data_IF_553161639702
#
_entry.id   IF_553161639702
#
_cell.length_a   1.000
_cell.length_b   1.000
_cell.length_c   1.000
_cell.angle_alpha   90.00
_cell.angle_beta   90.00
_cell.angle_gamma   90.00
#
_symmetry.space_group_name_H-M   'P 1'
#
loop_
_entity.id
_entity.type
_entity.pdbx_description
1 polymer ?
#
# COMPACT_ATOMS: atom_id res chain seq x y z
N UNK A 1 8.13 2.17 14.07
CA UNK A 1 9.59 1.65 13.13
C UNK A 1 10.68 1.19 13.34
N UNK A 2 11.69 0.56 12.99
CA UNK A 2 12.60 0.31 13.08
C UNK A 2 13.72 0.88 13.41
N UNK A 3 14.53 0.55 13.96
CA UNK A 3 15.77 1.09 14.77
C UNK A 3 16.54 1.30 13.93
N UNK A 4 18.33 1.78 13.56
CA UNK A 4 19.16 1.58 12.90
C UNK A 4 19.53 0.16 12.67
N UNK A 5 19.89 0.08 14.25
CA UNK A 5 20.63 -1.43 14.37
C UNK A 5 19.84 -2.24 13.68
N UNK A 6 18.28 -2.70 13.61
CA UNK A 6 17.55 -3.79 13.67
C UNK A 6 17.16 -3.45 11.93
N UNK A 7 17.39 -2.67 11.23
CA UNK A 7 17.85 -2.73 9.89
C UNK A 7 18.97 -3.77 9.49
N UNK A 8 20.14 -3.16 10.03
CA UNK A 8 21.39 -3.64 9.80
C UNK A 8 21.33 -5.61 10.20
N UNK A 9 21.06 -5.38 11.27
CA UNK A 9 20.59 -6.75 12.02
C UNK A 9 19.79 -7.73 11.00
N UNK A 10 18.72 -7.38 10.46
CA UNK A 10 18.23 -7.45 9.40
C UNK A 10 18.91 -8.25 8.00
N UNK A 11 19.34 -7.09 7.56
CA UNK A 11 20.41 -6.96 6.27
C UNK A 11 21.30 -8.23 6.47
N UNK A 12 22.25 -8.50 8.06
CA UNK A 12 22.58 -9.40 8.19
C UNK A 12 22.22 -10.97 8.27
N UNK A 13 20.96 -10.93 8.77
CA UNK A 13 20.23 -11.98 8.50
C UNK A 13 20.06 -12.75 7.18
N UNK A 14 19.87 -11.76 6.25
CA UNK A 14 19.26 -11.75 4.97
C UNK A 14 20.19 -12.51 4.21
N UNK A 15 21.57 -11.81 4.19
CA UNK A 15 23.30 -11.79 3.91
C UNK A 15 23.40 -13.21 3.98
N UNK A 16 22.86 -13.58 5.68
CA UNK A 16 23.88 -14.94 5.83
C UNK A 16 23.20 -16.00 5.42
N UNK A 17 21.74 -16.08 5.10
CA UNK A 17 21.19 -16.99 4.40
C UNK A 17 21.18 -16.60 2.58
N UNK A 18 21.42 -15.61 2.07
CA UNK A 18 21.67 -15.52 0.84
C UNK A 18 23.49 -16.00 0.53
N UNK A 19 24.45 -16.23 0.78
CA UNK A 19 25.76 -16.90 1.16
C UNK A 19 24.88 -18.08 1.20
N UNK A 20 24.15 -18.67 0.85
CA UNK A 20 24.34 -20.43 0.64
C UNK A 20 23.21 -20.47 -0.31
N UNK A 21 23.15 -19.42 -0.87
CA UNK A 21 22.35 -19.53 -2.22
C UNK A 21 20.66 -19.18 -1.65
N UNK A 22 20.33 -18.96 -0.94
CA UNK A 22 19.12 -18.14 -0.04
C UNK A 22 18.27 -19.71 0.11
N UNK A 23 19.33 -20.75 0.79
CA UNK A 23 18.58 -21.90 1.78
C UNK A 23 20.22 -22.16 2.29
N UNK A 24 19.73 -22.47 3.86
CA UNK A 24 21.01 -22.57 4.45
C UNK A 24 20.13 -23.65 5.45
N UNK A 25 20.60 -24.97 6.75
CA UNK A 25 20.53 -25.02 7.76
C UNK A 25 20.44 -23.98 8.96
N UNK A 26 20.39 -24.69 10.18
CA UNK A 26 20.26 -23.55 11.21
C UNK A 26 22.14 -23.78 11.42
N UNK A 27 22.79 -24.28 11.68
CA UNK A 27 24.44 -24.73 11.61
C UNK A 27 24.95 -23.73 11.10
N UNK A 28 24.54 -23.95 9.80
CA UNK A 28 25.27 -22.36 8.76
C UNK A 28 24.94 -21.37 8.82
N UNK A 29 23.70 -21.25 9.44
CA UNK A 29 22.77 -19.92 9.35
C UNK A 29 23.28 -19.26 10.87
N UNK A 30 24.32 -20.27 11.86
CA UNK A 30 24.51 -19.49 13.17
C UNK A 30 26.02 -19.16 12.70
N UNK A 31 26.50 -19.74 11.81
CA UNK A 31 28.07 -19.71 11.61
C UNK A 31 28.57 -18.49 10.91
N UNK A 32 27.50 -18.02 10.02
CA UNK A 32 27.29 -17.04 9.06
C UNK A 32 27.20 -15.34 9.95
N UNK A 33 26.75 -15.73 11.24
CA UNK A 33 26.00 -14.80 12.19
C UNK A 33 27.60 -14.79 13.46
N UNK A 34 28.78 -14.04 12.94
CA UNK A 34 29.65 -14.55 14.30
C UNK A 34 29.55 -13.44 15.68
N UNK A 35 28.66 -12.57 15.52
CA UNK A 35 28.11 -11.59 16.26
C UNK A 35 26.99 -12.50 17.44
N UNK A 36 26.07 -13.30 16.82
CA UNK A 36 25.15 -13.81 17.05
C UNK A 36 24.77 -13.81 18.54
N UNK A 37 25.71 -14.57 19.14
CA UNK A 37 25.72 -14.94 20.52
C UNK A 37 25.74 -13.68 21.34
N UNK A 38 26.15 -12.67 21.00
CA UNK A 38 26.11 -11.24 21.65
C UNK A 38 24.62 -10.39 21.67
N UNK A 39 23.99 -10.82 20.80
CA UNK A 39 22.99 -10.05 20.26
C UNK A 39 22.00 -11.21 19.69
N UNK A 40 21.38 -12.03 20.64
CA UNK A 40 20.97 -12.88 20.73
C UNK A 40 19.49 -13.00 20.30
N UNK A 41 19.04 -11.78 21.09
CA UNK A 41 17.48 -11.29 21.84
C UNK A 41 17.50 -10.46 20.43
N UNK A 42 18.17 -9.52 19.85
CA UNK A 42 18.30 -9.06 18.89
C UNK A 42 17.87 -9.64 17.51
N UNK A 43 18.78 -10.87 17.11
CA UNK A 43 18.87 -11.59 16.02
C UNK A 43 17.46 -12.42 16.22
N UNK A 44 16.74 -13.00 17.27
CA UNK A 44 15.88 -13.55 17.29
C UNK A 44 14.87 -13.17 16.82
N UNK A 45 14.39 -11.42 17.42
CA UNK A 45 13.30 -10.64 16.90
C UNK A 45 13.14 -10.34 15.49
N UNK A 46 14.09 -10.23 15.14
CA UNK A 46 14.32 -9.61 13.92
C UNK A 46 14.59 -10.95 12.95
N UNK A 47 14.81 -12.25 13.19
CA UNK A 47 13.88 -13.52 12.74
C UNK A 47 12.93 -13.47 12.38
N UNK A 48 11.96 -13.29 13.35
CA UNK A 48 10.76 -13.67 13.90
C UNK A 48 10.19 -12.50 12.81
N UNK A 49 10.35 -11.46 12.65
CA UNK A 49 9.97 -10.38 11.99
C UNK A 49 9.66 -10.32 10.76
N UNK A 50 11.14 -11.10 10.16
CA UNK A 50 11.46 -11.38 8.78
C UNK A 50 10.71 -12.45 7.96
N UNK A 51 10.18 -13.27 9.08
CA UNK A 51 9.04 -14.18 8.87
C UNK A 51 7.67 -14.14 8.75
N UNK A 52 7.25 -13.42 10.06
CA UNK A 52 5.72 -13.14 10.42
C UNK A 52 5.25 -12.05 9.35
N UNK A 53 6.31 -10.93 9.48
CA UNK A 53 5.72 -9.45 8.77
C UNK A 53 5.99 -9.47 7.56
N UNK A 54 7.94 -9.46 7.07
CA UNK A 54 8.01 -9.32 5.99
C UNK A 54 7.98 -10.20 4.96
N UNK A 55 7.31 -11.57 5.52
CA UNK A 55 7.78 -12.81 4.90
C UNK A 55 9.06 -13.07 3.92
N UNK A 56 9.68 -12.99 4.33
CA UNK A 56 11.13 -12.54 3.21
C UNK A 56 11.68 -14.12 3.45
N UNK A 57 12.04 -14.68 4.93
CA UNK A 57 12.40 -16.01 5.19
C UNK A 57 11.05 -16.60 5.49
N UNK A 58 11.34 -18.09 5.24
CA UNK A 58 10.51 -19.26 5.68
C UNK A 58 11.04 -20.56 6.14
N UNK A 59 10.60 -21.58 7.07
CA UNK A 59 11.17 -22.50 7.53
C UNK A 59 10.49 -23.64 6.31
N UNK A 60 11.75 -24.63 6.45
CA UNK A 60 10.82 -25.59 5.15
C UNK A 60 11.35 -27.08 5.77
N UNK A 61 9.60 -27.54 5.48
CA UNK A 61 9.46 -28.77 5.95
C UNK A 61 9.24 -28.91 7.33
N UNK A 62 8.72 -29.65 8.00
CA UNK A 62 7.91 -29.86 9.48
C UNK A 62 8.96 -29.70 10.44
N UNK A 63 10.17 -30.18 10.18
CA UNK A 63 11.52 -30.32 10.86
C UNK A 63 12.03 -28.62 11.76
N UNK A 64 11.27 -27.39 10.97
CA UNK A 64 12.31 -26.49 11.28
C UNK A 64 13.42 -26.05 11.32
N UNK A 65 14.17 -27.21 10.55
CA UNK A 65 15.87 -27.23 10.44
C UNK A 65 16.41 -26.41 9.54
N UNK A 66 15.77 -25.76 8.21
CA UNK A 66 15.79 -25.62 7.54
C UNK A 66 15.47 -23.79 7.45
N UNK A 67 16.31 -22.71 6.88
CA UNK A 67 15.87 -21.32 6.45
C UNK A 67 15.56 -21.70 4.84
N UNK A 68 14.78 -21.01 4.22
CA UNK A 68 14.86 -20.68 2.97
C UNK A 68 14.37 -18.81 2.58
N UNK A 69 14.84 -18.17 1.98
CA UNK A 69 14.37 -16.68 1.40
C UNK A 69 13.48 -16.65 0.49
N UNK A 70 12.70 -16.34 0.62
CA UNK A 70 11.34 -16.32 -0.17
C UNK A 70 11.63 -15.19 -1.39
N UNK A 71 11.16 -14.90 -2.37
CA UNK A 71 10.89 -13.45 -3.25
C UNK A 71 10.58 -12.41 -2.75
N UNK A 72 10.09 -12.38 -1.70
CA UNK A 72 10.10 -10.99 -1.00
C UNK A 72 11.72 -10.76 -0.50
N UNK A 73 12.00 -11.77 0.36
CA UNK A 73 13.23 -11.39 0.90
C UNK A 73 14.83 -11.14 -0.12
N UNK A 74 14.43 -11.93 -1.50
CA UNK A 74 15.71 -11.23 -2.47
C UNK A 74 15.54 -10.50 -2.96
N UNK A 75 13.96 -9.69 -2.96
CA UNK A 75 13.43 -8.33 -3.19
C UNK A 75 14.05 -7.68 -2.31
N UNK A 76 13.95 -7.78 -0.85
CA UNK A 76 14.58 -7.32 0.02
C UNK A 76 16.31 -7.10 0.31
N UNK A 77 16.77 -8.18 -0.18
CA UNK A 77 18.35 -8.19 -0.47
C UNK A 77 19.05 -6.90 -1.57
N UNK A 78 18.23 -7.55 -2.59
CA UNK A 78 18.41 -6.21 -3.49
C UNK A 78 18.33 -4.68 -3.26
N UNK A 79 17.26 -4.41 -2.21
CA UNK A 79 17.01 -3.04 -1.93
C UNK A 79 17.37 -2.61 -1.04
N UNK A 80 17.81 -3.43 0.15
CA UNK A 80 17.58 -2.67 1.66
C UNK A 80 16.13 -2.89 2.32
N UNK A 81 16.45 -3.76 3.74
CA UNK A 81 15.25 -3.83 4.11
C UNK A 81 14.57 -2.10 4.20
N UNK A 82 15.34 -1.18 4.27
CA UNK A 82 14.82 0.24 4.76
C UNK A 82 14.24 0.94 4.03
N UNK A 83 14.65 0.71 2.73
CA UNK A 83 13.93 1.19 1.38
C UNK A 83 13.10 0.71 1.00
N UNK A 84 12.78 -0.74 0.94
CA UNK A 84 11.89 -1.55 0.83
C UNK A 84 10.33 -0.85 1.55
N UNK A 85 10.80 -0.64 2.54
CA UNK A 85 9.69 0.02 3.66
C UNK A 85 8.99 1.22 3.53
N UNK A 86 9.70 1.87 3.10
CA UNK A 86 9.53 3.03 2.45
C UNK A 86 9.27 3.19 1.11
N UNK A 87 9.73 2.52 0.41
CA UNK A 87 8.72 1.90 -1.28
C UNK A 87 7.58 2.02 -0.59
N UNK A 88 7.44 0.82 0.13
CA UNK A 88 6.07 0.25 0.43
C UNK A 88 5.19 1.25 0.91
N UNK A 89 5.73 1.85 2.40
CA UNK A 89 4.52 3.35 2.85
C UNK A 89 4.23 4.27 1.30
N UNK A 90 5.24 4.66 0.88
CA UNK A 90 5.13 5.73 -0.29
C UNK A 90 4.16 5.04 -1.67
N UNK A 91 3.92 3.68 -1.63
CA UNK A 91 2.87 2.96 -3.04
C UNK A 91 1.67 3.12 -1.93
N UNK A 92 1.70 2.67 -0.51
CA UNK A 92 -0.20 2.85 -0.27
C UNK A 92 -0.12 4.46 -0.01
N UNK A 93 0.81 5.42 0.32
CA UNK A 93 0.30 6.75 0.16
C UNK A 93 -0.12 7.37 -1.47
N UNK A 94 0.29 6.28 -2.48
CA UNK A 94 0.28 6.77 -3.40
C UNK A 94 -1.10 6.67 -3.93
N UNK A 95 -1.40 5.00 -4.02
CA UNK A 95 -3.06 4.61 -3.85
C UNK A 95 -4.24 4.59 -3.17
N UNK A 96 -3.78 5.46 -2.02
CA UNK A 96 -4.79 6.26 -1.28
C UNK A 96 -5.13 7.68 -1.82
N UNK A 97 -4.17 8.32 -2.41
CA UNK A 97 -4.07 9.37 -2.89
C UNK A 97 -5.38 9.26 -4.17
N UNK A 98 -4.63 8.80 -5.23
CA UNK A 98 -5.32 7.97 -6.23
C UNK A 98 -6.78 7.24 -6.66
N UNK A 99 -7.09 6.59 -5.37
CA UNK A 99 -8.59 6.55 -4.47
C UNK A 99 -9.04 7.99 -3.62
N UNK A 100 -8.78 9.01 -3.53
CA UNK A 100 -9.07 9.91 -2.99
C UNK A 100 -9.45 10.53 -4.28
N UNK A 101 -8.80 10.51 -5.39
CA UNK A 101 -8.97 11.68 -6.46
C UNK A 101 -9.78 11.00 -7.50
N UNK A 102 -10.39 9.75 -7.69
CA UNK A 102 -10.95 8.88 -8.06
C UNK A 102 -12.39 9.60 -7.92
N UNK A 103 -12.95 9.09 -5.95
CA UNK A 103 -13.62 9.34 -5.90
C UNK A 103 -14.06 11.09 -5.88
N UNK A 104 -13.47 12.60 -5.67
CA UNK A 104 -13.11 13.58 -5.98
C UNK A 104 -14.03 13.66 -7.34
N UNK A 105 -13.23 12.79 -8.18
CA UNK A 105 -13.29 13.12 -10.26
C UNK A 105 -14.71 12.97 -9.91
N UNK A 106 -15.58 11.50 -9.47
CA UNK A 106 -16.80 10.93 -9.46
C UNK A 106 -18.14 11.91 -8.75
N UNK A 107 -17.08 12.01 -7.90
CA UNK A 107 -17.98 13.86 -7.30
C UNK A 107 -18.49 15.10 -8.08
N UNK A 108 -17.23 15.33 -8.58
CA UNK A 108 -17.11 16.41 -9.79
C UNK A 108 -17.74 15.77 -11.32
N UNK A 109 -18.42 14.71 -11.32
CA UNK A 109 -18.83 13.98 -12.64
C UNK A 109 -20.69 14.32 -11.80
N UNK A 110 -21.27 14.04 -11.08
CA UNK A 110 -21.78 14.22 -10.53
C UNK A 110 -22.67 15.58 -10.40
N UNK A 111 -21.72 16.15 -10.05
CA UNK A 111 -22.04 17.86 -10.33
C UNK A 111 -22.39 18.52 -11.31
N UNK A 112 -21.39 18.31 -12.10
CA UNK A 112 -21.66 18.11 -13.70
C UNK A 112 -22.64 17.91 -14.58
N UNK A 113 -23.14 16.64 -13.99
CA UNK A 113 -24.52 16.37 -14.68
C UNK A 113 -25.83 16.28 -13.63
N UNK A 114 -26.01 17.03 -12.61
CA UNK A 114 -26.64 18.01 -11.69
C UNK A 114 -26.91 19.07 -12.57
N UNK A 115 -25.80 19.56 -12.70
CA UNK A 115 -25.94 21.25 -13.45
C UNK A 115 -26.46 21.27 -15.08
N UNK A 116 -26.53 20.06 -15.98
CA UNK A 116 -26.76 19.84 -17.12
C UNK A 116 -28.26 19.58 -16.87
N UNK A 117 -28.90 18.82 -16.39
CA UNK A 117 -30.10 18.08 -15.64
C UNK A 117 -31.22 19.35 -15.27
N UNK A 118 -30.20 20.42 -14.89
CA UNK A 118 -31.01 21.57 -14.12
C UNK A 118 -30.62 22.68 -15.51
N UNK A 119 -29.93 22.59 -16.01
CA UNK A 119 -29.82 23.68 -17.64
C UNK A 119 -30.83 23.04 -18.52
N UNK A 120 -31.22 22.22 -18.56
CA UNK A 120 -32.40 21.35 -19.56
C UNK A 120 -33.74 21.88 -19.04
N UNK A 121 -33.83 21.64 -17.80
CA UNK A 121 -35.29 21.79 -16.93
C UNK A 121 -35.47 23.22 -17.02
N UNK A 122 -34.45 24.45 -17.23
CA UNK A 122 -34.63 25.62 -17.40
C UNK A 122 -34.82 26.30 -18.36
N UNK A 123 -34.27 25.36 -19.52
CA UNK A 123 -34.23 25.36 -21.25
C UNK A 123 -35.61 25.40 -21.70
N UNK A 124 -36.24 24.28 -21.07
CA UNK A 124 -37.26 23.57 -21.32
C UNK A 124 -38.72 24.63 -20.52
N UNK A 125 -38.34 24.97 -19.48
CA UNK A 125 -39.58 25.94 -19.18
C UNK A 125 -39.58 27.42 -19.55
N UNK A 126 -38.45 27.69 -20.62
CA UNK A 126 -38.18 28.84 -20.85
C UNK A 126 -38.98 29.19 -22.75
N UNK A 127 -38.56 27.25 -22.73
CA UNK A 127 -39.35 27.56 -23.89
C UNK A 127 -41.17 27.75 -24.17
N UNK A 128 -41.14 26.69 -23.14
CA UNK A 128 -42.88 26.38 -22.34
C UNK A 128 -43.51 27.75 -22.29
N UNK A 129 -42.86 28.70 -21.97
CA UNK A 129 -43.27 30.16 -21.96
C UNK A 129 -43.23 30.91 -22.99
N UNK A 130 -42.68 30.93 -24.31
CA UNK A 130 -42.74 31.65 -25.25
C UNK A 130 -44.30 31.39 -26.19
N UNK A 131 -44.55 30.40 -25.90
CA UNK A 131 -46.04 29.47 -26.82
C UNK A 131 -46.81 29.05 -25.88
N UNK A 132 -47.29 29.30 -24.61
CA UNK A 132 -48.49 28.78 -24.06
C UNK A 132 -49.13 30.00 -22.57
N UNK A 133 -50.63 30.22 -22.91
CA UNK A 133 -51.31 31.04 -22.27
C UNK A 133 -51.43 30.71 -20.67
N UNK A 134 -50.39 29.90 -20.27
CA UNK A 134 -50.30 29.84 -18.69
C UNK A 134 -49.22 30.53 -18.05
N UNK A 135 -47.99 31.33 -19.26
CA UNK A 135 -47.35 32.52 -18.55
C UNK A 135 -48.02 33.83 -18.43
N UNK A 136 -49.41 33.90 -18.97
CA UNK A 136 -50.23 35.49 -18.85
C UNK A 136 -50.97 35.42 -17.40
N UNK A 137 -51.38 34.10 -16.89
CA UNK A 137 -52.06 33.60 -15.98
C UNK A 137 -51.42 33.84 -14.15
N UNK A 138 -49.31 33.76 -14.97
CA UNK A 138 -49.17 33.78 -13.47
C UNK A 138 -48.69 35.76 -13.29
N UNK A 139 -48.41 35.98 -14.60
CA UNK A 139 -48.08 37.32 -14.71
C UNK A 139 -49.10 38.26 -13.88
N UNK A 140 -50.40 37.90 -14.23
CA UNK A 140 -51.84 38.21 -13.47
C UNK A 140 -52.55 38.18 -11.91
N UNK A 141 -51.37 36.92 -11.46
CA UNK A 141 -51.58 37.11 -10.23
C UNK A 141 -50.36 37.89 -9.39
N UNK A 142 -49.41 38.14 -9.20
CA UNK A 142 -48.42 38.34 -8.67
C UNK A 142 -48.55 40.51 -8.95
N UNK A 143 -49.58 40.93 -10.15
CA UNK A 143 -50.01 42.31 -9.59
C UNK A 143 -51.12 42.48 -8.76
#
# INVERSE_FOLDING_TARGET
MLTGKQYEIADKILNAINQFGGRCNMDQFYKALPDYDNHTMDYEYMKEMLMKQFHAIEYMGEDEYWLMMTGEGQNIISTGLKEYQQKSANKEELENTKLKLDVTNGWASLFKFAWWVLAAITGAVVDSLVGNPIGKLIHRLIE
#
